data_IF_126203179760
#
_entry.id   IF_126203179760
#
_cell.length_a   1.000
_cell.length_b   1.000
_cell.length_c   1.000
_cell.angle_alpha   90.00
_cell.angle_beta   90.00
_cell.angle_gamma   90.00
#
_symmetry.space_group_name_H-M   'P 1'
#
loop_
_entity.id
_entity.type
_entity.pdbx_description
1 polymer ?
#
# COMPACT_ATOMS: atom_id res chain seq x y z
N UNK A 1 15.64 -10.06 -14.58
CA UNK A 1 14.39 -10.16 -15.16
C UNK A 1 13.71 -8.68 -14.39
N UNK A 2 13.09 -8.21 -15.26
CA UNK A 2 12.55 -6.75 -15.56
C UNK A 2 11.89 -6.71 -14.45
N UNK A 3 10.89 -6.64 -13.41
CA UNK A 3 10.01 -6.52 -13.21
C UNK A 3 8.91 -4.86 -13.22
N UNK A 4 8.35 -4.88 -14.53
CA UNK A 4 7.17 -3.50 -14.90
C UNK A 4 6.27 -3.20 -13.59
N UNK A 5 6.07 -2.02 -13.36
CA UNK A 5 5.05 -1.73 -12.59
C UNK A 5 3.73 -1.94 -13.60
N UNK A 6 3.10 -2.52 -12.19
CA UNK A 6 1.35 -2.31 -12.89
C UNK A 6 0.99 -1.50 -13.10
N UNK A 7 0.26 -1.21 -13.70
CA UNK A 7 -0.79 0.16 -14.11
C UNK A 7 -2.22 -0.13 -13.70
N UNK A 8 -2.15 0.80 -12.72
CA UNK A 8 -3.46 0.59 -11.55
C UNK A 8 -4.36 1.44 -11.89
N UNK A 9 -5.52 1.80 -12.51
CA UNK A 9 -6.44 2.77 -12.96
C UNK A 9 -8.21 2.33 -12.68
N UNK A 10 -8.75 3.63 -12.15
CA UNK A 10 -9.95 3.78 -11.90
C UNK A 10 -10.84 4.42 -12.82
N UNK A 11 -11.64 3.58 -13.12
CA UNK A 11 -12.36 4.42 -14.18
C UNK A 11 -13.93 4.24 -13.88
N UNK A 12 -14.93 5.26 -14.45
CA UNK A 12 -16.08 5.79 -14.66
C UNK A 12 -16.98 5.41 -15.57
N UNK A 13 -18.03 4.40 -15.60
CA UNK A 13 -18.96 4.39 -16.59
C UNK A 13 -20.08 4.43 -15.53
N UNK A 14 -21.40 5.48 -15.93
CA UNK A 14 -22.68 5.36 -15.84
C UNK A 14 -23.05 5.30 -14.08
N UNK A 15 -21.85 6.21 -13.72
CA UNK A 15 -21.86 6.21 -11.95
C UNK A 15 -21.23 5.32 -11.68
N UNK A 16 -21.12 3.66 -11.96
CA UNK A 16 -20.09 3.33 -11.49
C UNK A 16 -19.00 3.28 -12.12
N UNK A 17 -18.13 2.68 -10.86
CA UNK A 17 -16.48 2.63 -10.63
C UNK A 17 -16.13 1.35 -10.81
N UNK A 18 -14.96 1.15 -11.46
CA UNK A 18 -14.37 0.18 -11.79
C UNK A 18 -12.93 0.00 -11.85
N UNK A 19 -12.33 -0.44 -10.63
CA UNK A 19 -10.46 -1.18 -10.36
C UNK A 19 -10.18 -1.82 -11.41
N UNK A 20 -9.11 -1.18 -12.09
CA UNK A 20 -8.47 -1.88 -13.36
C UNK A 20 -6.99 -2.30 -13.34
N UNK A 21 -6.34 -3.25 -13.13
CA UNK A 21 -5.13 -3.58 -13.11
C UNK A 21 -4.16 -4.36 -14.49
N UNK A 22 -3.41 -3.68 -15.27
CA UNK A 22 -3.08 -3.81 -16.00
C UNK A 22 -3.83 -4.02 -17.38
N UNK A 23 -5.00 -3.31 -17.41
CA UNK A 23 -6.44 -3.00 -18.30
C UNK A 23 -7.43 -4.40 -18.02
N UNK A 24 -7.48 -4.63 -17.03
CA UNK A 24 -7.94 -5.62 -16.47
C UNK A 24 -9.05 -5.55 -15.15
N UNK A 25 -10.36 -5.98 -15.17
CA UNK A 25 -11.05 -5.73 -14.14
C UNK A 25 -10.36 -6.31 -12.83
N UNK A 26 -10.55 -5.39 -11.81
CA UNK A 26 -9.59 -6.30 -10.05
C UNK A 26 -10.68 -5.89 -9.38
N UNK A 27 -11.38 -7.31 -8.89
CA UNK A 27 -12.49 -6.89 -7.75
C UNK A 27 -11.72 -7.41 -6.41
N UNK A 28 -11.34 -6.61 -5.52
CA UNK A 28 -10.73 -6.52 -4.47
C UNK A 28 -11.29 -7.68 -3.37
N UNK A 29 -10.31 -8.64 -3.07
CA UNK A 29 -10.78 -10.35 -2.15
C UNK A 29 -9.48 -9.87 -1.29
N UNK A 30 -9.53 -9.13 0.04
CA UNK A 30 -8.29 -9.31 0.76
C UNK A 30 -8.71 -9.18 2.29
N UNK A 31 -7.72 -8.49 2.71
CA UNK A 31 -7.77 -8.60 4.17
C UNK A 31 -6.52 -7.35 4.88
N UNK A 32 -6.52 -7.44 5.88
CA UNK A 32 -5.74 -6.27 6.62
C UNK A 32 -4.24 -7.08 6.81
N UNK A 33 -3.68 -7.54 7.13
CA UNK A 33 -2.04 -7.99 7.19
C UNK A 33 -1.17 -6.88 7.40
N UNK A 34 -0.47 -6.73 8.76
CA UNK A 34 1.00 -6.22 9.09
C UNK A 34 1.82 -7.51 9.62
N UNK A 35 1.46 -8.71 10.09
CA UNK A 35 2.20 -9.17 10.30
C UNK A 35 0.82 -11.13 9.97
N UNK A 36 1.04 -11.02 8.88
CA UNK A 36 0.07 -12.06 8.43
C UNK A 36 0.72 -13.32 7.49
N UNK A 37 0.15 -14.39 7.27
CA UNK A 37 0.51 -15.48 6.61
C UNK A 37 -0.25 -14.94 5.11
N UNK A 38 0.76 -13.99 3.92
CA UNK A 38 0.48 -13.97 2.69
C UNK A 38 0.04 -14.95 2.11
N UNK A 39 1.25 -16.54 2.54
CA UNK A 39 0.43 -17.51 1.34
C UNK A 39 -0.56 -18.16 1.63
N UNK A 40 -0.87 -17.89 3.18
CA UNK A 40 -2.32 -18.67 3.69
C UNK A 40 -3.58 -18.04 2.72
N UNK A 41 -3.64 -16.32 2.81
CA UNK A 41 -4.57 -15.75 2.35
C UNK A 41 -4.25 -15.90 0.65
N UNK A 42 -3.72 -16.38 -0.27
CA UNK A 42 -3.29 -16.30 -1.37
C UNK A 42 -3.99 -17.98 -1.30
N UNK A 43 -3.98 -18.85 -0.97
CA UNK A 43 -4.26 -20.43 -0.51
C UNK A 43 -5.93 -20.48 -0.37
N UNK A 44 -6.41 -18.99 0.17
CA UNK A 44 -7.48 -19.04 0.13
C UNK A 44 -8.23 -18.43 -0.49
N UNK A 45 -7.64 -18.17 -1.79
CA UNK A 45 -8.58 -17.05 -3.28
C UNK A 45 -8.46 -15.37 -2.47
N UNK A 46 -7.77 -14.74 -1.71
CA UNK A 46 -7.33 -13.61 -1.47
C UNK A 46 -6.60 -13.15 -2.83
N UNK A 47 -6.85 -11.99 -3.09
CA UNK A 47 -5.84 -11.55 -4.17
C UNK A 47 -5.62 -10.06 -4.03
N UNK A 48 -5.56 -9.60 -3.06
CA UNK A 48 -4.51 -8.46 -2.22
C UNK A 48 -5.16 -8.10 -0.82
N UNK A 49 -4.39 -7.40 -0.29
CA UNK A 49 -3.93 -7.33 1.34
C UNK A 49 -3.88 -5.75 1.29
N UNK A 50 -4.28 -5.20 2.76
CA UNK A 50 -3.56 -3.61 3.34
C UNK A 50 -2.87 -4.32 4.40
N UNK A 51 -1.77 -3.35 4.22
CA UNK A 51 -0.42 -2.96 5.39
C UNK A 51 -0.93 -1.55 6.10
N UNK A 52 -0.90 -1.55 7.40
CA UNK A 52 -0.72 -0.05 7.93
C UNK A 52 0.05 1.36 7.58
N UNK A 53 1.25 0.32 7.35
CA UNK A 53 2.56 1.13 7.51
C UNK A 53 3.47 0.38 6.70
N UNK A 54 4.53 0.95 6.27
CA UNK A 54 5.86 0.55 5.35
C UNK A 54 6.53 -0.55 5.31
N UNK A 55 7.13 0.47 6.85
CA UNK A 55 7.73 -1.06 7.47
C UNK A 55 7.04 -1.44 9.03
N UNK A 56 6.95 -2.93 9.05
CA UNK A 56 5.83 -2.99 10.24
C UNK A 56 7.11 -3.67 11.42
N UNK A 57 8.20 -3.58 11.60
CA UNK A 57 9.63 -4.23 12.27
C UNK A 57 10.16 -5.35 12.03
N UNK A 58 9.27 -6.40 11.35
CA UNK A 58 9.90 -7.30 10.84
C UNK A 58 10.06 -7.90 9.59
N UNK A 59 9.36 -7.16 8.52
CA UNK A 59 9.86 -7.49 7.22
C UNK A 59 10.17 -5.53 6.74
N UNK A 60 10.68 -5.35 5.46
CA UNK A 60 10.29 -3.90 5.32
C UNK A 60 9.54 -4.05 3.97
N UNK A 61 9.13 -3.02 3.64
CA UNK A 61 7.91 -2.60 2.38
C UNK A 61 8.49 -3.37 1.35
N UNK A 62 8.99 -3.56 1.09
CA UNK A 62 10.30 -3.90 -0.39
C UNK A 62 10.01 -5.74 -0.23
N UNK A 63 10.16 -6.33 0.85
CA UNK A 63 9.99 -7.70 0.94
C UNK A 63 8.37 -8.09 1.04
N UNK A 64 7.96 -6.82 1.76
CA UNK A 64 6.20 -7.71 1.35
C UNK A 64 5.86 -7.28 -0.03
N UNK A 65 6.63 -6.65 -0.07
CA UNK A 65 5.95 -6.30 -2.07
C UNK A 65 6.15 -7.60 -2.67
N UNK A 66 7.63 -7.59 -2.44
CA UNK A 66 8.44 -9.05 -3.24
C UNK A 66 7.42 -10.24 -2.59
N UNK A 67 6.93 -10.44 -1.69
CA UNK A 67 6.50 -12.08 -0.99
C UNK A 67 4.81 -11.94 -1.85
N UNK A 68 4.23 -11.07 -1.69
CA UNK A 68 3.00 -10.57 -2.36
C UNK A 68 3.04 -10.77 -3.59
N UNK A 69 4.30 -10.17 -4.76
CA UNK A 69 4.26 -10.44 -5.95
C UNK A 69 4.81 -12.04 -6.02
N UNK A 70 5.21 -12.59 -5.44
CA UNK A 70 5.57 -14.18 -5.49
C UNK A 70 4.09 -15.13 -5.45
N UNK A 71 3.21 -14.51 -4.85
CA UNK A 71 1.70 -15.15 -4.72
C UNK A 71 0.95 -14.65 -5.51
N UNK A 72 1.35 -14.08 -6.23
CA UNK A 72 0.22 -13.07 -7.32
C UNK A 72 -1.06 -12.07 -7.12
N UNK A 73 -0.28 -11.33 -5.05
CA UNK A 73 -1.13 -10.68 -4.54
C UNK A 73 -0.97 -9.32 -4.80
N UNK A 74 -1.96 -8.25 -4.94
CA UNK A 74 -1.94 -7.11 -5.09
C UNK A 74 -2.09 -6.72 -3.67
N UNK A 75 -1.10 -5.22 -3.18
CA UNK A 75 -1.11 -4.70 -2.16
C UNK A 75 -1.84 -3.39 -1.85
N UNK A 76 -2.36 -3.02 -0.55
CA UNK A 76 -2.34 -1.30 -0.68
C UNK A 76 -1.96 -1.29 0.33
N UNK A 77 -0.74 -0.10 0.21
CA UNK A 77 0.30 -0.38 1.24
C UNK A 77 -0.30 0.66 2.03
N UNK A 78 0.16 0.91 3.25
CA UNK A 78 0.11 2.04 3.98
C UNK A 78 1.12 2.89 4.43
N UNK A 79 1.06 4.11 4.71
CA UNK A 79 1.90 5.16 5.05
C UNK A 79 1.45 5.76 6.00
N UNK A 80 2.27 5.55 7.42
CA UNK A 80 2.21 6.17 8.53
C UNK A 80 2.42 7.41 8.62
N UNK A 81 1.14 7.93 9.12
CA UNK A 81 1.22 9.78 9.43
C UNK A 81 1.33 9.65 10.67
N UNK A 82 1.95 10.56 11.42
CA UNK A 82 1.86 11.58 12.71
C UNK A 82 0.76 11.74 12.92
N UNK A 83 0.57 11.54 14.82
CA UNK A 83 -0.74 11.71 14.90
C UNK A 83 -1.25 12.89 16.20
N UNK A 84 -1.24 13.79 15.96
CA UNK A 84 -1.50 14.89 16.99
C UNK A 84 -1.79 14.46 18.70
N UNK A 85 -3.09 13.19 18.38
CA UNK A 85 -3.60 12.72 20.24
C UNK A 85 -1.49 12.16 20.88
N UNK A 86 -0.74 11.63 19.63
CA UNK A 86 0.72 11.00 20.03
C UNK A 86 1.61 12.31 20.18
N UNK A 87 1.14 13.35 19.78
CA UNK A 87 2.48 14.36 20.37
C UNK A 87 2.98 15.09 19.24
N UNK A 88 2.50 15.18 18.16
CA UNK A 88 2.75 15.54 16.83
C UNK A 88 2.24 16.85 16.63
N UNK A 89 3.15 17.45 16.28
CA UNK A 89 2.73 19.26 16.59
C UNK A 89 2.76 19.06 14.38
N UNK A 90 1.27 19.68 14.27
CA UNK A 90 1.37 20.35 13.11
C UNK A 90 1.44 21.87 12.58
N UNK A 91 2.41 22.34 13.59
CA UNK A 91 2.19 24.37 13.73
C UNK A 91 4.00 24.13 13.73
N UNK A 92 4.20 22.51 13.97
CA UNK A 92 6.10 22.97 13.73
C UNK A 92 6.44 22.77 12.18
N UNK A 93 6.92 23.11 11.54
CA UNK A 93 6.76 23.23 10.23
C UNK A 93 8.32 22.69 9.88
N UNK A 94 9.41 22.29 10.42
CA UNK A 94 10.27 21.54 10.43
C UNK A 94 9.98 20.26 10.55
N UNK A 95 9.54 19.39 11.35
CA UNK A 95 8.45 18.18 11.50
C UNK A 95 7.63 17.81 10.12
N UNK A 96 6.50 18.37 9.81
CA UNK A 96 5.89 18.38 9.27
C UNK A 96 6.47 18.36 7.47
N UNK A 97 7.65 19.11 7.63
CA UNK A 97 8.61 18.91 6.09
C UNK A 97 9.31 17.87 6.23
N UNK A 98 9.98 17.43 7.17
CA UNK A 98 10.44 15.94 7.66
C UNK A 98 9.15 14.73 7.53
N UNK A 99 8.26 14.50 7.65
CA UNK A 99 7.13 13.88 7.43
C UNK A 99 7.29 13.74 6.12
N UNK A 100 7.09 15.09 5.45
CA UNK A 100 6.66 15.14 3.95
C UNK A 100 7.90 14.38 3.28
N UNK A 101 8.74 14.74 3.52
CA UNK A 101 10.10 14.33 2.73
C UNK A 101 10.17 12.57 2.89
N UNK A 102 10.09 12.28 3.83
CA UNK A 102 10.01 10.88 4.39
C UNK A 102 9.09 9.89 3.77
N UNK A 103 7.90 10.65 3.28
CA UNK A 103 6.98 9.45 2.63
C UNK A 103 7.38 9.84 1.25
N UNK A 104 7.68 11.36 1.12
CA UNK A 104 8.12 11.02 -0.85
C UNK A 104 9.17 9.96 -0.64
N UNK A 105 10.32 9.92 -0.03
CA UNK A 105 10.88 8.82 -0.20
C UNK A 105 10.48 7.56 -0.37
N UNK A 106 9.61 7.24 0.58
CA UNK A 106 8.84 5.88 0.77
C UNK A 106 7.97 5.71 -0.72
N UNK A 107 7.38 6.51 -1.37
CA UNK A 107 6.46 6.45 -2.36
C UNK A 107 7.56 6.21 -3.60
N UNK A 108 9.03 7.43 -3.71
CA UNK A 108 9.50 6.71 -5.24
C UNK A 108 10.39 5.34 -4.92
N UNK A 109 10.85 5.07 -3.96
CA UNK A 109 11.24 3.72 -3.73
C UNK A 109 10.55 2.47 -4.33
N UNK A 110 8.80 2.48 -3.79
CA UNK A 110 8.12 1.86 -3.85
C UNK A 110 7.11 2.17 -5.27
N UNK A 111 6.66 2.89 -5.82
CA UNK A 111 5.90 3.17 -6.42
C UNK A 111 5.60 2.39 -7.90
N UNK A 112 7.10 1.73 -8.66
CA UNK A 112 7.10 0.94 -9.64
C UNK A 112 7.12 -0.68 -9.14
N UNK A 113 6.54 -0.88 -7.99
CA UNK A 113 6.73 -2.32 -7.82
C UNK A 113 5.82 -3.02 -8.49
N UNK A 114 5.52 -4.45 -8.97
CA UNK A 114 4.11 -4.59 -9.79
C UNK A 114 3.39 -5.22 -8.54
N UNK A 115 3.41 -5.33 -7.23
CA UNK A 115 2.59 -6.12 -6.42
C UNK A 115 1.88 -4.58 -6.10
N UNK A 116 2.32 -3.56 -6.14
CA UNK A 116 1.42 -2.44 -5.44
C UNK A 116 0.38 -1.59 -6.51
N UNK A 117 -0.67 -2.17 -5.53
CA UNK A 117 -2.33 -1.96 -5.85
C UNK A 117 -2.58 -0.31 -5.51
N UNK A 118 -2.54 0.18 -4.45
CA UNK A 118 -3.27 1.71 -3.69
C UNK A 118 -2.00 1.65 -3.08
N UNK A 119 -1.99 2.88 -2.64
CA UNK A 119 -1.21 3.77 -1.57
C UNK A 119 -2.08 4.43 -0.59
N UNK A 120 -2.39 3.84 0.68
CA UNK A 120 -3.33 4.40 1.95
C UNK A 120 -2.91 4.96 2.66
N UNK A 121 -2.61 6.43 2.63
CA UNK A 121 -1.75 7.34 3.86
C UNK A 121 -2.95 8.12 5.25
N UNK A 122 -2.31 7.44 6.15
CA UNK A 122 -2.44 7.58 7.39
C UNK A 122 -3.38 6.37 8.18
N UNK A 123 -4.10 5.96 9.22
CA UNK A 123 -4.86 5.28 9.45
C UNK A 123 -5.83 5.25 10.99
N UNK A 124 -7.11 6.18 11.03
CA UNK A 124 -7.44 6.44 12.39
C UNK A 124 -6.65 7.57 12.77
N UNK A 125 -6.62 8.78 11.73
CA UNK A 125 -5.95 10.02 11.96
C UNK A 125 -6.74 10.79 13.03
N UNK A 126 -7.94 10.50 13.50
CA UNK A 126 -9.12 11.60 14.56
C UNK A 126 -8.75 11.19 15.76
#
# INVERSE_FOLDING_TARGET
>A
MHNQPSKVTLTQSNGNYQLRVNGKPFYIKGGGLEFGDIASLAAHHGNSFRTWRTDNGQQSALQVLDEAHKYGLMVTMGIEVARERHGFDYNDTAAVQEQKNQIREQVLALKDHPALLIWSIGNELN
#
